data_IF_889375068803
#
_entry.id   IF_889375068803
#
_cell.length_a   1.000
_cell.length_b   1.000
_cell.length_c   1.000
_cell.angle_alpha   90.00
_cell.angle_beta   90.00
_cell.angle_gamma   90.00
#
_symmetry.space_group_name_H-M   'P 1'
#
loop_
_entity.id
_entity.type
_entity.pdbx_description
1 polymer ?
#
# COMPACT_ATOMS: atom_id res chain seq x y z
N UNK A 1 -13.51 -5.60 6.96
CA UNK A 1 -12.41 -4.83 6.03
C UNK A 1 -12.95 -6.15 4.69
N UNK A 2 -14.05 -6.69 4.44
CA UNK A 2 -14.27 -7.77 3.88
C UNK A 2 -13.00 -8.41 2.81
N UNK A 3 -13.59 -9.80 2.54
CA UNK A 3 -12.54 -11.05 1.89
C UNK A 3 -12.27 -10.22 0.46
N UNK A 4 -13.10 -9.47 -0.27
CA UNK A 4 -13.11 -9.36 -1.56
C UNK A 4 -12.12 -8.17 -1.20
N UNK A 5 -12.22 -7.27 -0.52
CA UNK A 5 -11.23 -5.65 -0.76
C UNK A 5 -10.12 -5.69 -1.10
N UNK A 6 -9.15 -7.17 0.45
CA UNK A 6 -7.32 -7.03 0.12
C UNK A 6 -6.93 -8.05 -0.80
N UNK A 7 -8.34 -8.91 -1.42
CA UNK A 7 -8.08 -9.42 -2.61
C UNK A 7 -7.46 -8.55 -3.87
N UNK A 8 -8.46 -7.77 -3.80
CA UNK A 8 -7.99 -6.99 -5.09
C UNK A 8 -6.74 -6.48 -5.78
N UNK A 9 -5.92 -6.15 -4.70
CA UNK A 9 -4.52 -5.92 -5.28
C UNK A 9 -3.61 -7.48 -4.51
N UNK A 10 -3.91 -8.47 -4.50
CA UNK A 10 -3.31 -9.70 -4.61
C UNK A 10 -2.22 -10.04 -6.00
N UNK A 11 -1.34 -10.22 -5.93
CA UNK A 11 -0.55 -10.08 -6.91
C UNK A 11 0.48 -9.45 -7.82
N UNK A 12 0.27 -8.25 -6.51
CA UNK A 12 1.81 -7.61 -7.24
C UNK A 12 2.84 -8.26 -7.03
N UNK A 13 3.70 -7.31 -7.83
CA UNK A 13 5.48 -8.23 -7.60
C UNK A 13 5.58 -7.45 -6.00
N UNK A 14 6.86 -8.16 -6.08
CA UNK A 14 7.67 -7.49 -4.77
C UNK A 14 8.58 -6.81 -5.10
N UNK A 15 9.49 -6.39 -5.95
CA UNK A 15 9.94 -5.61 -6.80
C UNK A 15 9.68 -4.40 -7.04
N UNK A 16 10.20 -3.37 -6.74
CA UNK A 16 10.06 -1.93 -6.78
C UNK A 16 9.76 -1.32 -7.88
N UNK A 17 11.23 -1.87 -8.90
CA UNK A 17 11.13 -1.55 -10.09
C UNK A 17 9.77 -1.65 -11.33
N UNK A 18 10.17 -3.32 -10.84
CA UNK A 18 8.90 -4.06 -12.05
C UNK A 18 7.04 -3.30 -11.42
N UNK A 19 7.20 -2.80 -10.17
CA UNK A 19 5.76 -2.77 -9.88
C UNK A 19 5.75 -1.45 -10.40
N UNK A 20 6.91 -0.30 -10.43
CA UNK A 20 6.53 1.04 -11.00
C UNK A 20 7.16 1.38 -12.32
N UNK A 21 6.97 0.34 -13.68
CA UNK A 21 6.30 0.11 -14.45
C UNK A 21 5.29 -0.86 -15.09
N UNK A 22 4.39 -1.63 -13.66
CA UNK A 22 3.82 -2.66 -14.01
C UNK A 22 1.90 -1.99 -14.26
N UNK A 23 1.66 -2.02 -15.69
CA UNK A 23 -0.05 -1.41 -15.85
C UNK A 23 -0.71 -1.42 -14.47
N UNK A 24 -1.06 -2.51 -13.83
CA UNK A 24 -1.98 -2.93 -12.86
C UNK A 24 -1.38 -1.65 -11.59
N UNK A 25 -0.18 -1.59 -11.42
CA UNK A 25 -0.04 -1.52 -10.13
C UNK A 25 0.25 0.51 -10.53
N UNK A 26 0.39 0.91 -11.82
CA UNK A 26 -0.02 2.07 -11.68
C UNK A 26 -1.28 2.26 -11.85
N UNK A 27 -2.18 1.50 -12.23
CA UNK A 27 -3.47 2.08 -12.64
C UNK A 27 -4.44 2.32 -11.00
N UNK A 28 -3.84 1.00 -9.98
CA UNK A 28 -4.02 1.24 -8.82
C UNK A 28 -4.00 2.52 -8.09
N UNK A 29 -2.74 2.69 -8.18
CA UNK A 29 -1.45 4.40 -7.79
C UNK A 29 -2.60 5.08 -8.42
N UNK A 30 -2.63 5.01 -9.98
CA UNK A 30 -3.94 6.38 -10.40
C UNK A 30 -5.11 6.65 -10.01
N UNK A 31 -5.69 5.29 -9.47
CA UNK A 31 -7.08 5.50 -9.17
C UNK A 31 -7.05 6.25 -7.43
N UNK A 32 -6.05 5.39 -6.69
CA UNK A 32 -6.53 6.17 -5.07
C UNK A 32 -5.82 7.31 -5.03
N UNK A 33 -4.67 7.34 -5.78
CA UNK A 33 -3.93 9.48 -5.57
C UNK A 33 -4.75 10.24 -6.20
N UNK A 34 -5.28 9.85 -7.11
CA UNK A 34 -5.96 11.04 -8.11
C UNK A 34 -7.41 11.10 -8.63
N UNK A 35 -7.94 10.40 -7.98
CA UNK A 35 -9.57 9.85 -8.68
C UNK A 35 -10.34 10.44 -7.85
N UNK A 36 -10.03 10.59 -6.56
CA UNK A 36 -11.17 11.20 -5.21
C UNK A 36 -11.22 12.50 -5.68
N UNK A 37 -10.67 13.11 -6.14
CA UNK A 37 -11.03 14.82 -6.41
C UNK A 37 -11.84 14.78 -7.54
N UNK A 38 -11.59 14.36 -8.75
CA UNK A 38 -12.56 14.09 -9.70
C UNK A 38 -14.05 13.38 -9.53
N UNK A 39 -13.85 12.55 -8.59
CA UNK A 39 -15.69 12.16 -8.37
C UNK A 39 -15.45 10.68 -8.31
N UNK A 40 -14.48 10.32 -8.42
CA UNK A 40 -13.87 8.99 -8.09
C UNK A 40 -14.16 8.29 -9.75
N UNK A 41 -13.24 8.44 -10.84
CA UNK A 41 -14.14 8.07 -12.33
C UNK A 41 -13.42 8.86 -13.37
N UNK A 42 -12.73 8.10 -13.98
CA UNK A 42 -11.80 8.54 -15.30
C UNK A 42 -12.35 7.77 -16.68
N UNK A 43 -12.55 8.79 -17.59
CA UNK A 43 -12.85 7.97 -19.36
C UNK A 43 -11.75 7.58 -19.71
N UNK A 44 -11.68 6.46 -20.56
CA UNK A 44 -10.83 5.63 -21.44
C UNK A 44 -9.76 6.28 -21.77
N UNK A 45 -9.84 7.91 -23.20
CA UNK A 45 -9.31 8.24 -23.22
C UNK A 45 -7.88 9.08 -21.99
N UNK A 46 -8.55 9.68 -21.25
CA UNK A 46 -7.79 9.56 -19.86
C UNK A 46 -6.66 8.67 -19.03
N UNK A 47 -7.35 7.63 -18.70
CA UNK A 47 -6.56 6.57 -18.69
C UNK A 47 -5.54 6.10 -19.37
N UNK A 48 -5.86 5.89 -20.66
CA UNK A 48 -4.77 5.90 -21.73
C UNK A 48 -3.71 6.99 -21.99
N UNK A 49 -3.89 8.19 -22.12
CA UNK A 49 -3.05 9.29 -22.03
C UNK A 49 -1.99 8.92 -20.59
N UNK A 50 -3.24 8.85 -19.92
CA UNK A 50 -2.38 8.94 -18.41
C UNK A 50 -1.09 8.21 -18.22
N UNK A 51 -1.13 6.99 -18.42
CA UNK A 51 -0.64 5.55 -18.64
C UNK A 51 0.16 5.60 -19.98
N UNK A 52 0.09 6.25 -21.15
CA UNK A 52 0.63 6.94 -22.09
C UNK A 52 1.95 7.69 -21.99
N UNK A 53 1.78 9.05 -21.08
CA UNK A 53 2.79 9.51 -20.42
C UNK A 53 4.22 8.70 -19.66
N UNK A 54 3.76 7.63 -18.74
CA UNK A 54 4.45 6.61 -18.32
C UNK A 54 5.01 5.84 -19.25
N UNK A 55 4.91 5.73 -20.30
CA UNK A 55 5.75 4.66 -21.33
C UNK A 55 4.72 3.22 -21.52
N UNK A 56 3.23 3.13 -20.84
CA UNK A 56 2.80 2.31 -21.06
C UNK A 56 1.87 2.10 -22.28
N UNK A 57 1.72 1.01 -23.40
CA UNK A 57 1.08 1.11 -24.55
C UNK A 57 -0.24 0.60 -24.58
N UNK A 58 -1.12 1.40 -25.22
CA UNK A 58 -2.71 1.04 -24.99
C UNK A 58 -3.19 -0.26 -25.05
N UNK A 59 -2.78 -1.43 -25.55
CA UNK A 59 -3.11 -2.62 -25.52
C UNK A 59 -2.56 -3.13 -23.89
N UNK A 60 -2.02 -2.77 -23.42
CA UNK A 60 -1.72 -3.40 -22.32
C UNK A 60 -2.60 -2.00 -20.62
N UNK A 61 -2.51 -1.07 -21.07
CA UNK A 61 -3.60 -0.44 -20.59
C UNK A 61 -5.11 -1.09 -20.33
N UNK A 62 -5.27 -1.57 -21.41
CA UNK A 62 -6.92 -1.96 -22.26
C UNK A 62 -6.77 -3.48 -21.83
N UNK A 63 -5.75 -4.41 -21.19
CA UNK A 63 -5.60 -5.42 -20.79
C UNK A 63 -5.81 -5.65 -19.07
N UNK A 64 -5.46 -3.97 -18.39
CA UNK A 64 -5.11 -4.42 -17.29
C UNK A 64 -6.68 -3.92 -16.91
N UNK A 65 -7.33 -2.83 -17.61
CA UNK A 65 -8.73 -2.56 -17.54
C UNK A 65 -9.68 -3.25 -17.24
N UNK A 66 -9.55 -4.56 -18.40
CA UNK A 66 -10.11 -5.72 -18.51
C UNK A 66 -10.29 -6.41 -17.03
N UNK A 67 -9.05 -6.62 -16.75
CA UNK A 67 -9.19 -7.40 -15.48
C UNK A 67 -9.49 -6.63 -14.27
N UNK A 68 -9.57 -5.76 -14.09
CA UNK A 68 -10.08 -4.82 -13.21
C UNK A 68 -11.41 -4.95 -12.91
N UNK A 69 -12.49 -4.91 -14.07
CA UNK A 69 -13.24 -4.58 -14.52
C UNK A 69 -13.69 -6.05 -13.89
N UNK A 70 -13.16 -7.52 -14.55
CA UNK A 70 -13.43 -8.66 -14.10
C UNK A 70 -13.19 -9.02 -12.92
N UNK A 71 -12.59 -8.10 -11.97
CA UNK A 71 -12.45 -8.80 -10.52
C UNK A 71 -13.62 -7.50 -9.60
N UNK A 72 -14.28 -6.80 -10.47
CA UNK A 72 -15.28 -6.16 -9.78
C UNK A 72 -14.44 -4.52 -9.13
N UNK A 73 -13.58 -4.60 -9.70
CA UNK A 73 -12.84 -2.81 -8.54
C UNK A 73 -12.86 -1.77 -9.37
N UNK A 74 -12.95 -1.75 -10.84
CA UNK A 74 -13.84 -0.74 -11.59
C UNK A 74 -14.94 -1.56 -11.89
N UNK A 75 -16.14 -0.53 -12.20
CA UNK A 75 -16.94 -0.69 -12.96
C UNK A 75 -17.59 0.44 -13.91
N UNK A 76 -17.81 0.21 -15.09
CA UNK A 76 -18.61 0.93 -16.78
C UNK A 76 -19.33 1.67 -15.71
N UNK A 77 -19.21 3.22 -15.98
CA UNK A 77 -19.90 4.18 -16.17
C UNK A 77 -19.90 5.66 -16.99
N UNK A 78 -21.25 6.16 -17.12
CA UNK A 78 -21.72 6.92 -18.12
C UNK A 78 -21.82 8.49 -17.67
N UNK A 79 -20.72 9.44 -17.64
CA UNK A 79 -21.01 10.73 -17.07
C UNK A 79 -21.46 11.94 -17.88
N UNK A 80 -22.10 12.49 -18.16
CA UNK A 80 -22.24 13.33 -19.36
C UNK A 80 -22.23 12.84 -20.52
N UNK A 81 -22.95 11.68 -20.94
CA UNK A 81 -22.64 10.98 -22.19
C UNK A 81 -21.46 10.26 -22.85
N UNK A 82 -20.42 10.34 -22.13
CA UNK A 82 -19.10 9.79 -22.09
C UNK A 82 -18.63 8.43 -21.17
N UNK A 83 -18.61 7.99 -21.48
CA UNK A 83 -18.24 5.95 -21.30
C UNK A 83 -16.51 6.77 -20.55
N UNK A 84 -16.83 6.07 -19.10
CA UNK A 84 -15.82 5.81 -18.28
C UNK A 84 -15.57 4.37 -17.25
N UNK A 85 -14.63 4.44 -16.44
CA UNK A 85 -14.53 3.62 -15.38
C UNK A 85 -14.31 4.38 -13.91
N UNK A 86 -15.32 3.50 -13.53
CA UNK A 86 -15.07 4.09 -11.45
C UNK A 86 -14.89 3.13 -10.65
N UNK A 87 -14.10 4.08 -9.80
CA UNK A 87 -14.19 2.76 -8.44
C UNK A 87 -15.74 2.08 -8.22
N UNK A 88 -15.28 0.64 -8.10
CA UNK A 88 -16.28 0.11 -7.03
C UNK A 88 -17.04 0.73 -5.78
N UNK A 89 -18.29 1.10 -5.46
CA UNK A 89 -18.58 1.32 -3.51
C UNK A 89 -17.50 0.43 -2.56
N UNK A 90 -17.35 -0.45 -3.03
CA UNK A 90 -16.16 -1.58 -2.04
C UNK A 90 -14.74 -1.33 -2.64
N UNK A 91 -14.50 -0.97 -3.06
CA UNK A 91 -13.18 -0.84 -3.85
C UNK A 91 -12.99 0.85 -3.41
N UNK A 92 -13.85 1.95 -3.06
CA UNK A 92 -13.42 3.02 -3.16
C UNK A 92 -13.29 3.47 -1.33
N UNK A 93 -13.96 2.28 -0.50
CA UNK A 93 -13.39 2.03 1.14
C UNK A 93 -12.20 1.65 1.21
N UNK A 94 -12.14 0.43 0.12
CA UNK A 94 -10.27 0.15 0.15
C UNK A 94 -9.55 1.24 0.08
N UNK A 95 -9.89 1.73 -0.77
CA UNK A 95 -8.84 3.16 -1.23
C UNK A 95 -8.52 3.89 -0.15
N UNK A 96 -9.69 4.54 0.24
CA UNK A 96 -9.57 5.59 1.57
C UNK A 96 -9.10 4.89 2.70
N UNK A 97 -9.11 3.57 3.35
CA UNK A 97 -8.34 2.97 4.45
C UNK A 97 -7.19 2.84 4.03
N UNK A 98 -6.73 2.73 2.97
CA UNK A 98 -5.37 2.40 2.37
C UNK A 98 -4.36 3.59 2.24
N UNK A 99 -5.06 4.91 2.12
CA UNK A 99 -4.19 5.94 1.44
C UNK A 99 -3.64 6.37 2.99
N UNK A 100 -4.29 6.37 3.85
CA UNK A 100 -4.12 7.23 5.10
C UNK A 100 -3.03 6.16 5.72
N UNK A 101 -2.94 4.55 5.67
CA UNK A 101 -1.49 4.37 5.85
C UNK A 101 -0.19 4.35 5.16
N UNK A 102 -0.76 4.58 3.92
CA UNK A 102 0.47 5.39 2.82
C UNK A 102 1.29 6.40 2.83
N UNK A 103 0.36 7.03 3.28
CA UNK A 103 0.31 9.03 3.17
C UNK A 103 0.93 9.14 4.54
N UNK A 104 0.33 8.65 5.59
CA UNK A 104 0.29 8.97 7.12
C UNK A 104 2.10 9.24 7.37
N UNK A 105 2.49 10.11 8.20
CA UNK A 105 3.43 10.37 8.81
C UNK A 105 3.28 9.95 9.98
N UNK A 106 4.03 8.67 10.63
CA UNK A 106 4.22 8.14 11.95
C UNK A 106 5.29 8.26 12.73
N UNK A 107 4.63 8.84 14.07
CA UNK A 107 5.57 8.92 14.90
C UNK A 107 6.64 7.37 15.02
N UNK A 108 8.09 7.82 15.19
CA UNK A 108 8.62 6.93 15.70
C UNK A 108 8.08 5.70 16.55
N UNK A 109 8.01 4.20 15.97
CA UNK A 109 7.40 3.52 17.13
C UNK A 109 7.90 3.62 18.38
N UNK A 110 7.03 3.53 19.74
CA UNK A 110 7.61 3.42 21.55
C UNK A 110 7.68 2.14 21.61
N UNK A 111 8.56 1.54 22.57
CA UNK A 111 8.72 0.32 23.24
C UNK A 111 7.27 -0.01 24.04
N UNK A 112 6.12 -0.59 23.44
CA UNK A 112 4.92 -0.19 24.32
C UNK A 112 4.31 -1.74 24.58
N UNK A 113 5.44 -2.35 24.47
CA UNK A 113 5.13 -4.20 24.67
C UNK A 113 4.39 -4.72 22.96
N UNK A 114 3.90 -6.03 23.62
CA UNK A 114 3.24 -6.92 22.87
C UNK A 114 1.76 -7.16 22.70
N UNK A 115 1.51 -7.13 21.45
CA UNK A 115 -0.76 -7.50 21.45
C UNK A 115 -0.54 -8.95 21.12
N UNK A 116 -0.61 -10.45 21.23
CA UNK A 116 -1.01 -11.42 21.21
C UNK A 116 -2.55 -11.59 20.51
N UNK A 117 -2.06 -12.59 19.58
CA UNK A 117 -3.45 -13.43 19.12
C UNK A 117 -3.36 -14.62 18.93
N UNK A 118 -4.54 -15.38 19.97
CA UNK A 118 -4.50 -16.75 19.88
C UNK A 118 -5.37 -17.24 19.45
N UNK A 119 -5.37 -18.05 18.36
CA UNK A 119 -6.65 -18.41 17.78
C UNK A 119 -6.97 -20.32 17.58
N UNK A 120 -8.03 -20.72 18.02
CA UNK A 120 -8.12 -22.06 17.55
C UNK A 120 -9.56 -22.38 16.77
N UNK A 121 -9.41 -22.48 15.59
CA UNK A 121 -10.13 -22.34 14.28
C UNK A 121 -9.85 -23.96 14.01
N UNK A 122 -11.36 -24.95 14.36
CA UNK A 122 -11.94 -26.14 13.83
C UNK A 122 -11.05 -26.50 12.45
N UNK A 123 -10.40 -27.63 12.68
CA UNK A 123 -9.47 -28.17 11.58
C UNK A 123 -10.78 -28.53 10.11
N UNK A 124 -11.84 -28.24 10.37
CA UNK A 124 -13.03 -28.37 9.28
C UNK A 124 -13.07 -27.14 9.00
N UNK A 125 -12.68 -26.33 8.97
CA UNK A 125 -12.58 -25.00 8.66
C UNK A 125 -11.32 -24.17 7.65
N UNK A 126 -10.20 -24.95 7.76
CA UNK A 126 -9.19 -24.43 7.01
C UNK A 126 -9.01 -23.24 6.25
N UNK A 127 -9.90 -23.08 5.52
CA UNK A 127 -9.85 -21.81 4.82
C UNK A 127 -9.97 -20.48 5.40
N UNK A 128 -10.75 -20.82 6.60
CA UNK A 128 -10.77 -19.43 7.93
C UNK A 128 -9.97 -19.01 8.12
N UNK A 129 -9.17 -20.40 8.84
CA UNK A 129 -7.97 -19.99 9.35
C UNK A 129 -7.08 -19.93 8.07
N UNK A 130 -6.26 -19.72 7.05
CA UNK A 130 -5.83 -19.53 6.23
C UNK A 130 -5.79 -18.09 5.87
N UNK A 131 -7.28 -17.36 6.16
CA UNK A 131 -7.81 -16.59 5.62
C UNK A 131 -7.08 -15.31 6.88
N UNK A 132 -7.85 -15.72 7.94
CA UNK A 132 -7.18 -15.15 9.04
C UNK A 132 -5.90 -14.74 9.35
N UNK A 133 -4.63 -15.82 9.12
CA UNK A 133 -2.85 -15.85 9.16
C UNK A 133 -2.85 -14.73 8.25
N UNK A 134 -3.37 -15.45 6.71
CA UNK A 134 -2.85 -14.26 5.67
C UNK A 134 -3.07 -12.34 5.64
N UNK A 135 -4.88 -12.34 6.76
CA UNK A 135 -5.11 -11.02 7.09
C UNK A 135 -4.51 -10.37 8.41
N UNK A 136 -3.57 -11.56 9.74
CA UNK A 136 -2.94 -10.57 10.68
C UNK A 136 -1.29 -10.30 9.86
N UNK A 137 -1.12 -11.49 8.82
CA UNK A 137 0.44 -11.02 8.37
C UNK A 137 0.12 -9.90 7.61
N UNK A 138 -0.51 -9.26 6.81
CA UNK A 138 -0.91 -7.88 5.85
C UNK A 138 -1.39 -7.00 6.90
N UNK A 139 -1.58 -6.85 8.40
CA UNK A 139 -1.39 -6.15 9.28
C UNK A 139 -0.39 -5.78 9.71
N UNK A 140 0.76 -6.57 10.07
CA UNK A 140 1.84 -6.56 11.02
C UNK A 140 2.46 -7.74 11.87
N UNK A 141 1.27 -8.79 11.88
CA UNK A 141 1.72 -9.79 13.00
C UNK A 141 2.69 -10.75 12.44
N UNK A 142 3.57 -11.24 13.02
CA UNK A 142 3.93 -12.30 12.62
C UNK A 142 3.59 -13.78 13.24
N UNK A 143 3.68 -15.04 13.16
CA UNK A 143 3.49 -16.22 13.50
C UNK A 143 4.58 -16.72 14.81
N UNK A 144 4.31 -16.78 16.29
CA UNK A 144 5.12 -17.19 17.51
C UNK A 144 5.49 -18.87 16.99
N UNK A 145 4.17 -19.62 16.86
CA UNK A 145 4.17 -20.93 17.05
C UNK A 145 2.17 -21.26 16.62
N UNK A 146 2.46 -22.37 15.84
CA UNK A 146 0.79 -23.09 15.62
C UNK A 146 -0.36 -21.61 14.99
N UNK A 147 -0.79 -21.51 16.24
CA UNK A 147 -2.49 -20.46 16.51
C UNK A 147 -1.94 -18.79 17.01
N UNK A 148 -1.11 -19.01 17.83
CA UNK A 148 -0.04 -17.91 18.09
C UNK A 148 0.69 -16.84 17.71
N UNK A 149 -0.19 -15.40 17.06
CA UNK A 149 0.72 -14.28 16.74
C UNK A 149 1.01 -13.48 17.65
N UNK A 150 1.82 -12.60 16.88
CA UNK A 150 2.32 -11.32 17.71
C UNK A 150 2.80 -10.13 16.94
N UNK A 151 2.70 -9.43 17.27
CA UNK A 151 2.81 -7.57 16.55
C UNK A 151 2.85 -6.39 17.90
N UNK A 152 3.59 -5.37 17.58
CA UNK A 152 3.71 -4.45 18.65
C UNK A 152 2.60 -3.47 19.00
N UNK A 153 2.40 -3.54 19.96
CA UNK A 153 1.13 -3.20 20.54
C UNK A 153 0.26 -2.33 19.92
N UNK A 154 0.48 -1.47 19.49
CA UNK A 154 0.04 0.00 18.68
C UNK A 154 -1.32 -1.09 17.48
N UNK A 155 -0.91 -2.51 17.11
CA UNK A 155 -1.60 -2.96 16.09
C UNK A 155 -3.00 -4.09 16.77
N UNK A 156 -3.44 -3.12 18.53
CA UNK A 156 -4.24 -3.64 18.63
C UNK A 156 -5.64 -3.48 18.13
N UNK A 157 -5.91 -2.23 17.42
CA UNK A 157 -6.90 -2.22 17.10
C UNK A 157 -7.05 -2.80 15.77
N UNK A 158 -6.10 -3.10 15.22
CA UNK A 158 -6.12 -3.69 13.46
C UNK A 158 -6.20 -5.33 13.79
N UNK A 159 -5.85 -6.06 14.92
CA UNK A 159 -6.23 -7.34 15.32
C UNK A 159 -8.01 -7.51 15.54
N UNK A 160 -8.66 -6.70 15.98
CA UNK A 160 -10.15 -6.58 16.58
C UNK A 160 -10.97 -6.29 15.63
N UNK A 161 -10.42 -5.65 14.43
CA UNK A 161 -10.73 -5.40 13.30
C UNK A 161 -10.81 -6.28 12.36
N UNK A 162 -9.88 -6.81 11.94
CA UNK A 162 -9.50 -8.18 11.35
C UNK A 162 -10.44 -9.31 12.05
N UNK A 163 -10.64 -9.86 13.18
CA UNK A 163 -11.00 -10.86 13.84
C UNK A 163 -12.78 -10.26 13.57
N UNK A 164 -13.42 -8.90 13.48
CA UNK A 164 -14.71 -9.00 14.03
C UNK A 164 -15.00 -9.04 11.93
N UNK A 165 -13.88 -7.94 11.10
CA UNK A 165 -14.63 -8.62 9.81
C UNK A 165 -14.30 -10.19 9.20
N UNK A 166 -13.86 -10.57 9.78
CA UNK A 166 -13.97 -12.52 9.41
C UNK A 166 -14.90 -12.83 10.17
N UNK A 167 -15.23 -12.24 10.90
CA UNK A 167 -16.56 -12.70 11.82
C UNK A 167 -15.91 -14.31 12.88
N UNK A 168 -14.65 -14.21 13.42
CA UNK A 168 -13.47 -15.18 13.87
C UNK A 168 -13.93 -14.72 15.47
N UNK A 169 -14.79 -13.95 16.35
CA UNK A 169 -14.46 -13.46 17.71
C UNK A 169 -14.60 -14.51 18.29
N UNK A 170 -15.33 -15.36 18.62
CA UNK A 170 -15.45 -16.25 19.27
C UNK A 170 -14.22 -17.49 19.30
N UNK A 171 -13.34 -17.47 18.37
CA UNK A 171 -12.40 -18.30 18.17
C UNK A 171 -11.05 -17.69 18.53
N UNK A 172 -11.01 -16.37 18.84
CA UNK A 172 -9.93 -15.31 18.84
C UNK A 172 -9.44 -14.42 20.58
N UNK A 173 -8.64 -14.92 21.12
CA UNK A 173 -8.55 -13.96 22.45
C UNK A 173 -7.24 -13.27 21.93
N UNK A 174 -7.23 -11.83 22.48
CA UNK A 174 -6.16 -11.12 22.37
C UNK A 174 -5.48 -10.91 23.95
N UNK A 175 -4.51 -10.93 24.01
CA UNK A 175 -3.47 -10.24 24.92
C UNK A 175 -3.01 -9.44 24.56
N UNK A 176 -2.46 -8.35 26.14
CA UNK A 176 -1.17 -7.80 25.84
C UNK A 176 -0.27 -8.53 26.81
N UNK A 177 1.13 -8.53 26.61
CA UNK A 177 1.66 -9.64 26.79
C UNK A 177 3.20 -8.56 27.08
N UNK A 178 4.34 -9.21 27.26
CA UNK A 178 5.65 -8.88 27.57
C UNK A 178 6.32 -10.14 27.35
N UNK A 179 7.74 -10.51 26.30
CA UNK A 179 8.88 -11.14 25.91
C UNK A 179 9.26 -11.44 27.08
N UNK A 180 9.59 -12.30 28.09
CA UNK A 180 10.14 -12.10 29.33
C UNK A 180 11.44 -13.46 29.47
N UNK A 181 11.79 -14.17 28.63
CA UNK A 181 12.52 -15.48 28.68
C UNK A 181 12.89 -16.47 27.55
N UNK A 182 13.96 -16.70 28.02
CA UNK A 182 14.73 -18.10 27.18
C UNK A 182 15.57 -17.69 26.07
N UNK A 183 15.39 -16.15 25.61
CA UNK A 183 16.02 -15.22 24.75
C UNK A 183 16.08 -14.14 24.88
N UNK A 184 17.05 -13.03 24.05
CA UNK A 184 16.84 -11.69 24.26
C UNK A 184 15.55 -11.75 23.29
N UNK A 185 14.83 -10.66 23.79
CA UNK A 185 13.48 -10.15 22.31
C UNK A 185 14.36 -9.94 20.81
N UNK A 186 15.52 -9.01 20.88
CA UNK A 186 15.61 -8.88 19.62
C UNK A 186 15.89 -10.13 18.84
N UNK A 187 16.59 -10.80 19.39
CA UNK A 187 16.91 -12.52 18.64
C UNK A 187 15.60 -13.29 18.04
N UNK A 188 14.61 -13.12 19.14
CA UNK A 188 13.03 -13.95 18.92
C UNK A 188 12.42 -13.00 17.66
N UNK A 189 12.62 -11.72 17.78
CA UNK A 189 11.98 -10.83 16.19
C UNK A 189 12.46 -11.28 15.12
N UNK A 190 13.54 -11.83 15.15
CA UNK A 190 14.17 -11.79 13.81
C UNK A 190 14.04 -13.23 13.62
N UNK A 191 13.61 -14.39 13.93
CA UNK A 191 12.69 -15.13 13.25
C UNK A 191 11.29 -15.19 13.24
N UNK A 192 10.76 -14.26 13.72
CA UNK A 192 9.33 -13.83 13.75
C UNK A 192 8.47 -12.93 12.55
N UNK A 193 9.90 -12.13 11.71
CA UNK A 193 9.67 -11.39 10.79
C UNK A 193 11.36 -11.29 10.22
N UNK A 194 10.99 -11.35 8.80
CA UNK A 194 11.95 -11.59 7.74
C UNK A 194 12.25 -9.96 7.63
N UNK A 195 13.11 -9.36 8.67
CA UNK A 195 13.72 -7.88 9.21
C UNK A 195 15.03 -7.33 7.79
N UNK A 196 15.84 -8.84 7.44
CA UNK A 196 16.66 -8.23 6.89
C UNK A 196 16.03 -8.44 5.13
N UNK A 197 15.33 -8.73 4.47
CA UNK A 197 13.79 -8.65 3.53
C UNK A 197 13.27 -7.35 3.87
N UNK A 198 12.67 -6.97 4.58
CA UNK A 198 11.96 -5.56 4.73
C UNK A 198 13.53 -4.73 4.31
N UNK A 199 13.98 -4.30 5.07
CA UNK A 199 16.03 -4.01 5.41
C UNK A 199 15.74 -3.59 3.82
N UNK A 200 16.00 -4.53 3.14
CA UNK A 200 16.41 -4.68 1.18
C UNK A 200 15.33 -4.03 0.77
N UNK A 201 14.05 -4.21 0.76
CA UNK A 201 12.79 -3.47 0.29
C UNK A 201 13.60 -1.75 0.48
N UNK A 202 13.63 -1.48 1.79
CA UNK A 202 13.69 0.39 2.10
C UNK A 202 15.09 0.34 1.39
N UNK A 203 16.32 -0.35 1.54
CA UNK A 203 17.33 -0.12 0.58
C UNK A 203 17.24 0.26 -1.03
N UNK A 204 16.72 -0.88 -1.54
CA UNK A 204 16.17 -0.74 -2.87
C UNK A 204 15.91 0.65 -3.11
N UNK A 205 14.48 0.88 -2.27
CA UNK A 205 14.01 2.18 -3.03
C UNK A 205 14.75 3.50 -2.37
N UNK A 206 15.61 3.74 -1.39
CA UNK A 206 16.09 4.51 -1.55
C UNK A 206 17.08 4.79 -2.70
N UNK A 207 18.02 3.68 -2.94
CA UNK A 207 19.08 3.57 -3.85
C UNK A 207 18.34 4.07 -5.47
N UNK A 208 16.62 3.51 -5.55
CA UNK A 208 16.62 3.72 -6.90
C UNK A 208 15.61 5.27 -7.12
N UNK A 209 15.66 6.12 -5.83
CA UNK A 209 15.15 7.64 -5.60
C UNK A 209 16.13 8.17 -5.37
N UNK A 210 17.03 8.01 -4.60
CA UNK A 210 18.16 9.40 -4.25
C UNK A 210 18.88 10.11 -5.50
N UNK A 211 18.63 9.50 -6.71
CA UNK A 211 19.54 9.82 -7.97
C UNK A 211 18.56 11.26 -8.30
N UNK A 212 16.95 10.81 -8.57
CA UNK A 212 15.90 11.56 -8.88
C UNK A 212 15.69 12.55 -7.46
N UNK A 213 15.64 12.95 -6.39
CA UNK A 213 15.70 13.86 -5.54
C UNK A 213 16.86 14.94 -5.77
N UNK A 214 17.99 14.21 -6.09
CA UNK A 214 19.03 15.38 -6.39
C UNK A 214 18.73 16.10 -8.29
N UNK A 215 17.95 15.47 -8.91
CA UNK A 215 18.05 16.07 -10.35
C UNK A 215 17.01 17.17 -9.81
N UNK A 216 15.74 16.55 -9.02
CA UNK A 216 15.07 17.93 -8.73
C UNK A 216 15.85 19.14 -7.90
N UNK A 217 16.42 18.46 -6.76
CA UNK A 217 16.92 19.73 -6.18
C UNK A 217 17.42 20.80 -6.64
N UNK A 218 18.38 20.18 -7.93
CA UNK A 218 18.84 21.30 -8.62
C UNK A 218 18.14 22.49 -9.40
N UNK A 219 16.71 21.80 -9.78
CA UNK A 219 15.86 22.60 -10.73
C UNK A 219 15.51 23.92 -10.29
N UNK A 220 15.59 25.12 -10.60
CA UNK A 220 15.10 26.22 -10.71
C UNK A 220 14.04 26.51 -11.41
N UNK A 221 12.61 26.99 -10.65
CA UNK A 221 11.54 27.26 -11.34
C UNK A 221 10.22 26.56 -11.07
N UNK A 222 9.45 26.44 -11.52
CA UNK A 222 8.05 25.35 -11.65
C UNK A 222 8.06 24.08 -12.31
N UNK A 223 7.73 23.00 -11.42
CA UNK A 223 8.03 21.79 -12.01
C UNK A 223 7.26 21.76 -12.96
N UNK A 224 7.40 20.91 -13.96
CA UNK A 224 6.78 20.70 -14.85
C UNK A 224 5.48 19.19 -14.83
N UNK A 225 4.19 19.69 -15.03
CA UNK A 225 3.28 19.01 -14.70
C UNK A 225 3.18 17.57 -14.80
N UNK A 226 3.37 17.65 -15.86
CA UNK A 226 3.68 16.11 -16.85
C UNK A 226 4.82 15.26 -16.40
N UNK A 227 6.33 15.80 -15.74
CA UNK A 227 7.03 15.37 -15.05
C UNK A 227 6.81 14.84 -13.94
N UNK A 228 6.66 15.58 -12.98
CA UNK A 228 6.15 15.70 -11.66
C UNK A 228 4.81 14.44 -11.71
N UNK A 229 3.59 14.34 -12.49
CA UNK A 229 2.97 13.08 -12.34
C UNK A 229 3.88 11.59 -12.93
N UNK A 230 4.82 11.95 -13.37
CA UNK A 230 5.22 10.19 -13.73
C UNK A 230 5.77 9.83 -12.66
N UNK A 231 7.13 11.37 -12.38
CA UNK A 231 7.76 10.75 -11.07
C UNK A 231 7.17 10.46 -9.71
N UNK A 232 6.00 10.84 -10.07
CA UNK A 232 5.64 11.04 -8.41
C UNK A 232 4.85 9.43 -8.14
N UNK A 233 3.72 9.41 -9.17
CA UNK A 233 3.25 8.15 -9.60
C UNK A 233 4.05 6.89 -9.56
N UNK A 234 5.39 6.69 -10.17
CA UNK A 234 6.51 5.99 -10.24
C UNK A 234 6.84 5.63 -8.58
N UNK A 235 7.39 6.47 -7.84
CA UNK A 235 7.51 6.47 -6.91
C UNK A 235 6.48 6.32 -5.68
N UNK A 236 5.54 6.76 -5.67
CA UNK A 236 4.32 6.08 -4.66
C UNK A 236 3.92 4.94 -5.18
N UNK A 237 3.88 4.18 -6.13
CA UNK A 237 3.64 3.11 -6.92
C UNK A 237 4.46 2.08 -6.19
N UNK A 238 5.86 2.18 -6.05
CA UNK A 238 7.32 1.65 -5.40
C UNK A 238 6.96 2.03 -3.60
N UNK A 239 6.38 2.90 -3.12
CA UNK A 239 6.71 3.18 -1.65
C UNK A 239 5.17 2.22 -0.99
N UNK A 240 4.29 2.34 -1.94
CA UNK A 240 2.83 1.73 -1.55
C UNK A 240 3.22 0.46 -0.62
N UNK A 241 3.74 -0.25 -0.86
CA UNK A 241 4.44 -1.86 -0.31
C UNK A 241 4.40 -1.59 1.16
N UNK A 242 5.77 -1.19 1.22
CA UNK A 242 6.41 -0.66 2.05
C UNK A 242 5.83 -0.61 3.68
N UNK A 243 5.14 0.29 3.74
CA UNK A 243 4.42 0.33 5.62
C UNK A 243 3.18 -0.75 5.58
N UNK A 244 3.13 -1.56 4.45
CA UNK A 244 2.09 -3.12 4.81
C UNK A 244 3.07 -4.20 5.03
N UNK A 245 3.90 -4.00 4.52
CA UNK A 245 5.22 -5.15 4.78
C UNK A 245 5.95 -5.01 6.37
N UNK A 246 6.30 -3.98 6.56
CA UNK A 246 6.78 -3.17 7.80
C UNK A 246 5.83 -3.42 8.90
N UNK A 247 6.11 -4.11 10.02
CA UNK A 247 5.24 -4.14 11.16
C UNK A 247 5.27 -3.01 12.34
N UNK A 248 6.62 -2.24 11.82
CA UNK A 248 6.63 -0.98 12.85
C UNK A 248 7.02 -0.92 14.04
N UNK A 249 8.18 -1.85 14.18
CA UNK A 249 8.92 -2.24 15.31
C UNK A 249 9.75 -1.00 15.60
N UNK A 250 9.76 -0.79 17.51
CA UNK A 250 10.66 0.29 17.62
C UNK A 250 12.09 0.42 17.39
N UNK A 251 12.80 1.11 16.98
CA UNK A 251 14.25 1.58 16.62
C UNK A 251 14.77 0.29 17.29
N UNK A 252 14.71 -0.02 18.19
CA UNK A 252 15.96 -0.49 19.46
C UNK A 252 15.82 -2.03 18.71
N UNK A 253 14.86 -2.45 17.96
CA UNK A 253 14.51 -3.73 17.83
C UNK A 253 14.70 -4.18 16.42
N UNK A 254 15.42 -3.13 15.45
CA UNK A 254 15.69 -2.97 13.65
C UNK A 254 17.10 -3.35 13.79
N UNK A 255 17.59 -3.50 12.49
CA UNK A 255 19.16 -4.07 12.13
C UNK A 255 19.40 -2.58 12.11
N UNK A 256 20.92 -2.10 12.08
CA UNK A 256 21.31 -1.41 12.35
C UNK A 256 21.72 -0.50 11.33
N UNK A 257 21.95 -0.93 10.08
CA UNK A 257 21.20 -0.25 8.96
C UNK A 257 19.86 -0.49 8.24
N UNK A 258 19.07 -0.23 8.88
CA UNK A 258 17.46 -0.49 8.74
C UNK A 258 17.48 1.21 8.00
N UNK A 259 16.95 0.66 6.86
CA UNK A 259 16.53 1.94 5.59
C UNK A 259 15.47 2.92 5.79
N UNK A 260 14.69 2.23 6.33
CA UNK A 260 12.74 2.34 6.88
C UNK A 260 13.13 3.93 7.22
N UNK A 261 13.70 4.79 8.02
CA UNK A 261 13.65 6.14 8.15
C UNK A 261 13.72 6.83 7.10
N UNK A 262 15.10 6.85 6.54
CA UNK A 262 15.44 7.11 5.15
C UNK A 262 14.67 7.41 3.87
N UNK A 263 13.97 5.79 3.97
CA UNK A 263 12.62 5.49 2.68
C UNK A 263 12.19 6.81 2.85
N UNK A 264 11.73 6.68 4.13
CA UNK A 264 10.20 7.48 4.55
C UNK A 264 10.34 9.19 4.17
N UNK A 265 11.52 9.15 4.84
CA UNK A 265 12.06 10.86 4.56
C UNK A 265 11.83 11.67 3.07
N UNK A 266 12.63 10.20 2.54
CA UNK A 266 12.58 10.17 0.76
C UNK A 266 11.42 10.60 0.17
N UNK A 267 10.21 9.49 0.42
CA UNK A 267 9.19 9.23 -0.59
C UNK A 267 8.71 10.53 0.37
N UNK A 268 8.23 11.14 1.93
CA UNK A 268 7.60 12.31 1.80
C UNK A 268 8.10 13.49 1.30
N UNK A 269 9.37 13.81 0.96
CA UNK A 269 10.47 14.77 0.34
C UNK A 269 9.50 14.59 -1.44
N UNK A 270 9.67 13.62 -1.90
CA UNK A 270 8.48 13.76 -3.60
C UNK A 270 7.07 14.01 -3.14
N UNK A 271 6.65 13.26 -2.30
CA UNK A 271 4.97 14.14 -1.73
C UNK A 271 4.92 15.52 -1.38
N UNK A 272 5.69 16.15 -0.78
CA UNK A 272 5.72 17.47 -0.81
C UNK A 272 6.09 18.19 -1.84
N UNK A 273 6.63 18.32 -2.85
CA UNK A 273 7.51 18.31 -3.54
C UNK A 273 6.52 18.28 -5.27
N UNK A 274 6.17 17.28 -5.06
CA UNK A 274 5.26 16.84 -6.78
C UNK A 274 4.25 16.40 -6.37
N UNK A 275 3.40 16.07 -5.07
CA UNK A 275 2.21 15.58 -5.35
C UNK A 275 1.23 16.60 -5.99
N UNK A 276 0.78 17.67 -5.38
CA UNK A 276 -0.13 19.27 -6.26
C UNK A 276 0.38 19.47 -7.37
N UNK A 277 1.54 19.26 -7.86
CA UNK A 277 1.80 19.27 -9.36
C UNK A 277 1.47 17.93 -10.09
N UNK A 278 2.07 17.10 -9.91
CA UNK A 278 0.65 15.64 -10.29
C UNK A 278 -0.36 15.76 -10.52
N UNK A 279 -1.01 15.92 -8.90
CA UNK A 279 -2.70 16.27 -9.50
C UNK A 279 -3.32 17.34 -10.01
N UNK A 280 -2.80 18.15 -10.48
CA UNK A 280 -2.80 19.58 -11.26
C UNK A 280 -3.19 18.98 -12.76
N UNK A 281 -1.96 18.54 -13.10
CA UNK A 281 -1.42 17.93 -14.52
C UNK A 281 -2.52 16.70 -14.80
N UNK A 282 -3.55 15.82 -13.72
CA UNK A 282 -4.04 14.94 -13.83
C UNK A 282 -5.95 15.84 -14.08
N UNK A 283 -6.09 16.75 -13.47
CA UNK A 283 -7.03 17.75 -13.35
C UNK A 283 -6.93 18.43 -14.66
N UNK A 284 -6.11 19.18 -15.47
CA UNK A 284 -6.03 19.88 -16.89
C UNK A 284 -6.27 18.68 -17.59
N UNK A 285 -5.71 17.17 -17.20
CA UNK A 285 -5.93 16.46 -19.00
C UNK A 285 -7.15 15.66 -18.47
N UNK A 286 -8.02 15.63 -17.25
CA UNK A 286 -9.60 15.63 -17.17
C UNK A 286 -10.14 16.63 -17.72
N UNK A 287 -10.12 17.87 -17.67
CA UNK A 287 -10.74 19.04 -18.39
C UNK A 287 -10.54 19.37 -19.86
N UNK A 288 -9.25 18.52 -19.77
CA UNK A 288 -9.04 18.76 -22.07
C UNK A 288 -9.86 17.74 -22.37
N UNK A 289 -9.93 17.01 -21.73
CA UNK A 289 -10.88 15.71 -22.52
C UNK A 289 -12.52 15.69 -22.25
N UNK A 290 -12.67 16.63 -21.49
CA UNK A 290 -13.92 16.67 -21.29
C UNK A 290 -14.44 17.90 -20.16
N UNK A 291 -13.98 18.86 -21.47
CA UNK A 291 -14.52 20.08 -20.96
C UNK A 291 -16.25 20.21 -20.44
N UNK A 292 -16.49 21.19 -19.14
CA UNK A 292 -17.71 21.31 -18.59
C UNK A 292 -19.10 21.14 -20.17
#
# INVERSE_FOLDING_TARGET
MNEREISAFDGEPADIAVRATRPQSLLITVYGAYSRSLGGWFTVSTILRLLGDMGIEDPAVRSALSRFKRRGILVADKRAGVAGYALSPTSRRTFDVGDARVLERRELPRDEGWVLAAFSIPESARDLRYRLRSRLAKVGFAQVTGGLWIAPRALEADVRNVAEALRVTDFVDVFRAEHVAFRPTPEAIREWWDLDGIAQHYTEFVREYSPLRSEYSGVRGRVDGTRAFVDYTRVLTSWRMLPYIDPGLPMSYLPRDWAGQPATELFFWFHDHLAEAAQQHVVDLCEEQHPG
#
